data_IF_636872898542
#
_entry.id   IF_636872898542
#
_cell.length_a   1.000
_cell.length_b   1.000
_cell.length_c   1.000
_cell.angle_alpha   90.00
_cell.angle_beta   90.00
_cell.angle_gamma   90.00
#
_symmetry.space_group_name_H-M   'P 1'
#
loop_
_entity.id
_entity.type
_entity.pdbx_description
1 polymer ?
#
# COMPACT_ATOMS: atom_id res chain seq x y z
N UNK A 1 -11.08 -9.07 -5.46
CA UNK A 1 -10.63 -10.16 -6.17
C UNK A 1 -9.21 -10.64 -5.08
N UNK A 2 -9.50 -11.95 -5.35
CA UNK A 2 -8.60 -12.29 -3.98
C UNK A 2 -7.29 -13.16 -4.81
N UNK A 3 -6.27 -12.80 -4.72
CA UNK A 3 -4.78 -12.92 -5.13
C UNK A 3 -4.38 -13.95 -4.38
N UNK A 4 -4.08 -15.37 -4.62
CA UNK A 4 -3.52 -17.11 -4.71
C UNK A 4 -3.66 -17.15 -3.22
N UNK A 5 -4.62 -17.67 -2.76
CA UNK A 5 -5.17 -18.52 -1.65
C UNK A 5 -4.82 -17.65 -0.48
N UNK A 6 -5.63 -16.56 -0.15
CA UNK A 6 -6.09 -15.66 0.91
C UNK A 6 -4.99 -14.85 1.25
N UNK A 7 -4.30 -14.64 0.16
CA UNK A 7 -3.15 -13.31 0.69
C UNK A 7 -4.09 -11.61 0.03
N UNK A 8 -3.66 -10.61 1.02
CA UNK A 8 -4.21 -9.58 0.36
C UNK A 8 -3.54 -9.02 -0.86
N UNK A 9 -4.53 -8.53 -1.70
CA UNK A 9 -3.68 -7.95 -3.20
C UNK A 9 -3.10 -7.05 -2.88
N UNK A 10 -2.13 -6.30 -4.25
CA UNK A 10 -1.62 -5.06 -4.01
C UNK A 10 -2.09 -3.64 -4.05
N UNK A 11 -3.66 -4.18 -4.62
CA UNK A 11 -4.56 -2.89 -4.60
C UNK A 11 -5.26 -2.91 -2.89
N UNK A 12 -5.16 -3.77 -1.94
CA UNK A 12 -5.75 -4.11 -0.59
C UNK A 12 -4.65 -2.93 0.05
N UNK A 13 -3.75 -3.45 0.50
CA UNK A 13 -2.77 -3.40 0.27
C UNK A 13 -2.42 -1.42 0.34
N UNK A 14 -2.84 -1.07 -0.99
CA UNK A 14 -2.09 0.26 -1.46
C UNK A 14 -3.27 1.33 -1.23
N UNK A 15 -4.82 0.27 -0.73
CA UNK A 15 -5.95 1.27 -0.70
C UNK A 15 -5.43 1.46 1.33
N UNK A 16 -4.73 0.25 2.00
CA UNK A 16 -4.19 0.46 3.11
C UNK A 16 -3.41 1.62 3.39
N UNK A 17 -2.57 1.89 2.83
CA UNK A 17 -1.41 2.69 2.91
C UNK A 17 -1.69 4.00 2.60
N UNK A 18 -3.04 3.96 1.83
CA UNK A 18 -3.55 5.57 0.98
C UNK A 18 -4.38 5.89 2.49
N UNK A 19 -5.29 5.20 3.28
CA UNK A 19 -6.06 5.27 3.97
C UNK A 19 -5.06 6.16 5.66
N UNK A 20 -3.70 4.86 6.08
CA UNK A 20 -2.98 5.70 6.34
C UNK A 20 -2.54 7.28 6.14
N UNK A 21 -1.72 7.38 5.09
CA UNK A 21 -1.81 8.55 4.33
C UNK A 21 -2.65 9.50 4.92
N UNK A 22 -3.79 9.23 4.49
CA UNK A 22 -4.95 10.37 5.25
C UNK A 22 -5.33 10.71 6.00
N UNK A 23 -4.91 9.82 7.22
CA UNK A 23 -4.68 9.98 8.61
C UNK A 23 -3.80 10.74 9.17
N UNK A 24 -2.86 11.30 8.37
CA UNK A 24 -1.52 11.77 8.41
C UNK A 24 -1.90 13.41 8.66
N UNK A 25 -1.72 14.56 9.45
CA UNK A 25 -1.99 15.47 8.84
C UNK A 25 -0.94 16.57 7.94
N UNK A 26 -0.03 16.04 7.34
CA UNK A 26 0.75 16.06 6.27
C UNK A 26 0.81 15.32 5.23
N UNK A 27 -0.15 14.46 5.15
CA UNK A 27 -0.57 13.29 4.13
C UNK A 27 0.77 12.27 3.62
N UNK A 28 2.02 12.52 4.27
CA UNK A 28 2.93 11.77 4.11
C UNK A 28 3.91 11.02 4.89
N UNK A 29 4.37 10.18 4.31
CA UNK A 29 5.31 9.13 5.57
C UNK A 29 6.66 8.53 4.60
N UNK A 30 7.47 8.11 4.95
CA UNK A 30 8.45 7.27 4.59
C UNK A 30 7.85 5.58 4.26
N UNK A 31 8.57 4.83 3.43
CA UNK A 31 7.98 3.36 3.11
C UNK A 31 8.28 2.67 4.30
N UNK A 32 9.37 2.59 5.54
CA UNK A 32 9.20 2.00 6.48
C UNK A 32 8.02 2.29 7.64
N UNK A 33 8.03 4.04 7.42
CA UNK A 33 6.66 4.72 8.09
C UNK A 33 5.38 3.65 7.41
N UNK A 34 4.73 3.42 6.55
CA UNK A 34 3.67 3.27 5.89
C UNK A 34 3.71 1.75 6.23
N UNK A 35 5.01 0.96 6.09
CA UNK A 35 5.14 -0.35 6.45
C UNK A 35 4.09 -0.74 7.93
N UNK A 36 4.77 0.04 8.87
CA UNK A 36 4.93 -0.04 10.52
C UNK A 36 3.44 0.30 10.45
N UNK A 37 2.13 0.87 10.20
CA UNK A 37 1.23 1.07 10.07
C UNK A 37 0.15 0.49 9.32
N UNK A 38 0.33 0.15 8.20
CA UNK A 38 -0.42 -0.46 7.33
C UNK A 38 -1.54 -1.52 7.93
N UNK A 39 -0.80 -2.66 8.88
CA UNK A 39 -1.37 -3.21 10.25
C UNK A 39 -2.60 -2.67 10.57
N UNK A 40 -2.62 -1.49 11.06
CA UNK A 40 -3.96 -0.40 10.86
C UNK A 40 -4.86 -0.27 10.36
N UNK A 41 -4.68 -0.52 8.81
CA UNK A 41 -5.67 0.32 8.21
C UNK A 41 -6.34 -1.27 6.73
N UNK A 42 -5.51 -2.39 7.42
CA UNK A 42 -6.28 -3.74 7.15
C UNK A 42 -6.10 -4.75 7.80
N UNK A 43 -6.82 -5.52 7.91
CA UNK A 43 -7.20 -6.82 7.88
C UNK A 43 -6.25 -8.07 7.52
N UNK A 44 -5.20 -8.17 7.65
CA UNK A 44 -4.39 -8.88 7.75
C UNK A 44 -4.43 -10.38 7.57
N UNK A 45 -4.35 -11.05 6.34
CA UNK A 45 -4.94 -12.19 6.52
C UNK A 45 -3.58 -13.51 6.92
N UNK A 46 -3.80 -14.38 7.20
CA UNK A 46 -2.87 -15.88 7.76
C UNK A 46 -2.00 -15.84 6.46
N UNK A 47 -2.67 -16.31 5.01
CA UNK A 47 -1.26 -16.01 4.48
C UNK A 47 -0.58 -14.46 4.18
N UNK A 48 -0.76 -13.57 4.35
CA UNK A 48 -0.42 -12.17 4.19
C UNK A 48 0.57 -12.10 5.22
N UNK A 49 0.68 -12.93 6.72
CA UNK A 49 2.06 -13.16 7.53
C UNK A 49 2.52 -14.39 7.50
N UNK A 50 2.37 -14.83 6.62
CA UNK A 50 3.41 -15.54 5.70
C UNK A 50 5.20 -14.96 5.62
N UNK A 51 5.68 -16.11 6.07
CA UNK A 51 7.58 -15.47 5.25
C UNK A 51 7.37 -15.65 4.15
N UNK A 52 7.97 -14.43 3.20
CA UNK A 52 8.56 -13.78 2.16
C UNK A 52 9.40 -15.03 1.66
N UNK A 53 9.12 -15.63 0.62
CA UNK A 53 10.08 -16.84 -0.47
C UNK A 53 11.60 -16.34 -0.78
N UNK A 54 11.42 -14.61 -1.05
CA UNK A 54 12.22 -13.97 -1.22
C UNK A 54 13.35 -13.18 -0.23
N UNK A 55 12.07 -12.74 0.06
CA UNK A 55 13.09 -12.28 1.53
C UNK A 55 12.72 -12.62 3.06
N UNK A 56 13.55 -13.85 3.42
CA UNK A 56 13.29 -14.91 4.37
C UNK A 56 13.04 -14.00 5.60
N UNK A 57 13.30 -12.83 6.01
CA UNK A 57 13.41 -12.04 7.02
C UNK A 57 11.82 -11.16 7.42
N UNK A 58 11.12 -11.12 6.08
CA UNK A 58 9.83 -10.30 5.82
C UNK A 58 8.76 -11.30 5.75
N UNK A 59 7.78 -10.62 5.89
CA UNK A 59 6.19 -11.20 5.91
C UNK A 59 5.71 -10.83 4.29
N UNK A 60 5.00 -11.66 3.66
CA UNK A 60 4.77 -11.39 2.62
C UNK A 60 4.11 -9.65 1.95
N UNK A 61 3.79 -9.21 3.19
CA UNK A 61 2.69 -7.99 2.68
C UNK A 61 3.76 -6.84 3.00
N UNK A 62 4.58 -7.18 3.52
CA UNK A 62 5.75 -6.06 3.30
C UNK A 62 6.72 -6.43 2.28
N UNK A 63 6.93 -7.38 1.53
CA UNK A 63 7.37 -7.40 0.21
C UNK A 63 6.08 -6.95 -0.78
N UNK A 64 5.43 -7.08 -0.62
CA UNK A 64 3.62 -6.20 -1.81
C UNK A 64 4.00 -4.86 -1.48
N UNK A 65 4.33 -4.48 -0.02
CA UNK A 65 4.50 -2.60 -0.35
C UNK A 65 5.91 -2.40 -1.09
N UNK A 66 6.85 -3.29 -1.20
CA UNK A 66 8.13 -3.22 -1.91
C UNK A 66 7.88 -3.20 -3.33
N UNK A 67 6.78 -4.13 -4.06
CA UNK A 67 6.23 -4.48 -5.01
C UNK A 67 4.97 -2.88 -5.68
N UNK A 68 4.32 -2.55 -5.13
CA UNK A 68 3.63 -1.29 -5.33
C UNK A 68 4.57 -0.25 -5.43
N UNK A 69 6.07 0.26 -4.94
CA UNK A 69 6.88 0.86 -5.72
C UNK A 69 7.54 0.57 -6.93
N UNK A 70 8.10 -1.16 -6.63
CA UNK A 70 9.16 -0.95 -7.86
C UNK A 70 8.52 -1.39 -8.89
N UNK A 71 7.24 -2.14 -8.93
CA UNK A 71 6.57 -2.09 -10.07
C UNK A 71 5.63 -0.54 -10.23
N UNK A 72 5.55 0.13 -9.81
CA UNK A 72 4.48 1.11 -9.82
C UNK A 72 4.35 2.10 -11.29
N UNK A 73 4.91 1.42 -12.72
CA UNK A 73 5.06 1.52 -13.99
C UNK A 73 4.43 0.49 -14.56
N UNK A 74 4.61 -0.81 -14.10
CA UNK A 74 4.25 -1.84 -14.69
C UNK A 74 2.63 -2.19 -14.66
N UNK A 75 2.09 -1.61 -13.86
CA UNK A 75 0.22 -1.91 -13.93
C UNK A 75 0.15 -0.37 -14.06
N UNK A 76 -0.88 -0.42 -14.81
CA UNK A 76 -2.14 1.13 -14.81
C UNK A 76 -2.96 0.87 -13.43
N UNK A 77 -3.03 -0.28 -12.96
CA UNK A 77 -4.14 0.02 -11.37
C UNK A 77 -3.39 0.42 -10.53
N UNK A 78 -2.01 0.42 -10.17
CA UNK A 78 -1.44 0.88 -9.33
C UNK A 78 -1.54 2.00 -8.81
N UNK A 79 -1.69 1.90 -7.54
CA UNK A 79 -1.89 3.97 -7.07
C UNK A 79 -1.25 4.92 -7.62
N UNK A 80 0.55 4.74 -7.22
CA UNK A 80 1.62 5.39 -7.44
C UNK A 80 0.91 6.00 -9.11
N UNK A 81 1.38 4.85 -10.23
CA UNK A 81 0.51 5.36 -11.86
C UNK A 81 -0.35 5.96 -11.55
N UNK A 82 -1.60 6.06 -11.01
CA UNK A 82 -3.29 6.62 -11.28
C UNK A 82 -2.54 7.67 -10.54
N UNK A 83 -1.77 8.34 -10.17
CA UNK A 83 -1.46 9.27 -9.25
C UNK A 83 -2.30 9.57 -7.85
N UNK A 84 -2.63 8.59 -7.54
CA UNK A 84 -3.16 8.60 -6.06
C UNK A 84 -2.19 8.95 -5.36
N UNK A 85 -1.27 8.31 -4.79
CA UNK A 85 0.18 8.81 -4.09
C UNK A 85 0.87 9.18 -5.21
N UNK A 86 1.63 10.00 -4.58
CA UNK A 86 3.42 10.03 -5.15
C UNK A 86 4.25 9.76 -4.14
N UNK A 87 5.34 9.22 -5.36
CA UNK A 87 6.23 8.40 -4.41
C UNK A 87 8.01 9.05 -4.78
N UNK A 88 8.52 10.01 -4.21
CA UNK A 88 9.42 10.97 -4.29
C UNK A 88 10.40 10.72 -3.46
N UNK A 89 12.06 10.62 -3.50
CA UNK A 89 12.83 10.67 -2.67
C UNK A 89 12.25 9.27 -1.60
N UNK A 90 12.00 8.39 -1.73
CA UNK A 90 11.72 7.55 -0.42
C UNK A 90 9.79 7.86 0.27
N UNK A 91 9.41 8.72 -0.21
CA UNK A 91 8.49 9.55 0.89
C UNK A 91 6.95 9.06 -0.03
N UNK A 92 6.41 8.38 0.65
CA UNK A 92 5.06 8.34 0.29
C UNK A 92 4.06 9.53 0.71
N UNK A 93 3.26 10.60 -0.13
CA UNK A 93 2.35 11.19 -0.39
C UNK A 93 1.46 11.22 -0.79
N UNK A 94 -0.09 11.47 -0.07
CA UNK A 94 -1.19 11.48 -0.66
C UNK A 94 -1.67 12.79 -1.81
N UNK A 95 -2.19 12.92 -3.28
CA UNK A 95 -2.20 13.65 -3.47
C UNK A 95 -3.73 13.91 -3.53
N UNK A 96 -4.10 15.10 -3.98
CA UNK A 96 -5.26 15.72 -4.47
C UNK A 96 -6.57 14.52 -4.98
N UNK A 97 -6.10 13.89 -6.34
CA UNK A 97 -6.52 13.20 -6.83
C UNK A 97 -6.59 11.75 -5.56
N UNK A 98 -6.15 11.15 -4.86
CA UNK A 98 -5.63 10.54 -3.72
C UNK A 98 -7.31 10.41 -2.54
N UNK A 99 -7.03 11.73 -2.24
CA UNK A 99 -8.09 12.29 -1.56
C UNK A 99 -9.75 12.13 -2.20
N UNK A 100 -9.66 12.37 -3.14
CA UNK A 100 -10.81 12.34 -4.02
C UNK A 100 -11.43 11.06 -4.52
N UNK A 101 -10.51 10.20 -4.70
CA UNK A 101 -11.07 8.82 -4.65
C UNK A 101 -11.39 7.92 -3.21
N UNK A 102 -10.95 8.70 -1.90
CA UNK A 102 -11.18 8.39 -0.75
C UNK A 102 -12.21 8.50 -0.42
N UNK A 103 -12.91 10.35 -1.01
CA UNK A 103 -14.37 10.15 -0.63
C UNK A 103 -15.18 9.65 -1.10
N UNK A 104 -14.52 9.36 -2.49
CA UNK A 104 -16.07 8.58 -3.49
C UNK A 104 -16.15 7.30 -2.66
N UNK A 105 -15.39 6.84 -2.26
CA UNK A 105 -15.40 5.36 -1.80
C UNK A 105 -15.11 4.92 -0.48
N UNK A 106 -15.69 5.81 0.41
CA UNK A 106 -16.13 5.78 1.75
C UNK A 106 -15.46 5.64 2.68
N UNK A 107 -14.86 6.92 3.00
CA UNK A 107 -13.99 7.41 4.35
C UNK A 107 -14.95 8.57 4.35
#
# INVERSE_FOLDING_TARGET
MTSKAGRSSEHDIAYAAMKYLASLPMGTATTATVKKHIPNFIKLTPGDNEPSDTRPNEEVWRQVVGNIVSHRLESPENFINRGLIDYTGGKWSLTAAGRAFLAKHGV
#
